data_IF_358720968690
#
_entry.id   IF_358720968690
#
_cell.length_a   1.000
_cell.length_b   1.000
_cell.length_c   1.000
_cell.angle_alpha   90.00
_cell.angle_beta   90.00
_cell.angle_gamma   90.00
#
_symmetry.space_group_name_H-M   'P 1'
#
loop_
_entity.id
_entity.type
_entity.pdbx_description
1 polymer ?
#
# COMPACT_ATOMS: atom_id res chain seq x y z
N UNK A 1 -34.70 -13.71 30.39
CA UNK A 1 -34.24 -12.98 30.27
C UNK A 1 -33.99 -12.18 28.88
N UNK A 2 -33.65 -11.02 29.18
CA UNK A 2 -34.53 -10.56 27.12
C UNK A 2 -32.92 -10.35 26.69
N UNK A 3 -33.10 -10.44 25.70
CA UNK A 3 -31.80 -10.83 24.05
C UNK A 3 -31.33 -9.15 24.61
N UNK A 4 -30.06 -8.56 24.91
CA UNK A 4 -29.26 -7.45 24.44
C UNK A 4 -29.14 -7.33 23.33
N UNK A 5 -30.31 -6.01 22.55
CA UNK A 5 -30.23 -5.26 21.39
C UNK A 5 -28.73 -5.46 20.80
N UNK A 6 -28.51 -5.47 19.98
CA UNK A 6 -27.60 -5.37 18.61
C UNK A 6 -26.95 -3.85 18.95
N UNK A 7 -26.04 -3.80 19.32
CA UNK A 7 -25.13 -2.27 19.12
C UNK A 7 -25.27 -1.46 18.12
N UNK A 8 -26.12 -0.76 17.98
CA UNK A 8 -26.36 0.42 16.96
C UNK A 8 -24.74 0.41 16.02
N UNK A 9 -25.38 -0.02 15.05
CA UNK A 9 -24.39 0.24 13.72
C UNK A 9 -24.44 1.59 13.17
N UNK A 10 -23.73 2.66 13.87
CA UNK A 10 -23.79 3.81 13.95
C UNK A 10 -23.18 3.91 12.13
N UNK A 11 -23.93 4.89 11.64
CA UNK A 11 -23.65 5.76 10.62
C UNK A 11 -22.01 5.48 9.98
N UNK A 12 -22.19 4.57 8.94
CA UNK A 12 -21.17 4.47 8.04
C UNK A 12 -20.68 5.45 7.47
N UNK A 13 -19.94 6.69 7.76
CA UNK A 13 -19.03 7.40 7.16
C UNK A 13 -18.76 6.97 6.02
N UNK A 14 -19.09 7.30 4.84
CA UNK A 14 -18.73 7.08 3.38
C UNK A 14 -17.21 6.88 3.54
N UNK A 15 -16.72 6.19 3.83
CA UNK A 15 -14.48 6.24 3.58
C UNK A 15 -14.64 6.95 2.15
N UNK A 16 -13.84 8.23 1.87
CA UNK A 16 -13.95 8.78 0.88
C UNK A 16 -12.51 7.65 -0.26
N UNK A 17 -13.00 7.93 -1.25
CA UNK A 17 -12.34 6.85 -2.80
C UNK A 17 -11.31 8.23 -2.33
N UNK A 18 -10.24 7.59 -3.03
CA UNK A 18 -8.89 7.82 -3.55
C UNK A 18 -9.12 8.92 -4.20
N UNK A 19 -8.72 10.23 -4.51
CA UNK A 19 -8.88 11.17 -6.07
C UNK A 19 -7.98 10.76 -6.97
N UNK A 20 -8.70 10.72 -7.89
CA UNK A 20 -7.74 10.33 -9.05
C UNK A 20 -6.48 11.06 -9.84
N UNK A 21 -5.11 10.49 -10.01
CA UNK A 21 -3.87 11.66 -10.14
C UNK A 21 -4.34 12.93 -11.49
N UNK A 22 -4.21 13.69 -10.93
CA UNK A 22 -4.56 14.89 -12.32
C UNK A 22 -3.43 15.27 -13.08
N UNK A 23 -3.51 14.22 -14.58
CA UNK A 23 -2.16 14.35 -15.06
C UNK A 23 -2.99 15.45 -16.08
N UNK A 24 -2.00 16.26 -16.80
CA UNK A 24 -2.17 16.77 -18.19
C UNK A 24 -3.43 16.49 -19.03
N UNK A 25 -3.38 16.83 -19.97
CA UNK A 25 -4.11 16.35 -21.60
C UNK A 25 -2.82 15.95 -22.35
N UNK A 26 -1.73 16.85 -21.91
CA UNK A 26 -1.16 16.25 -22.94
C UNK A 26 0.44 15.73 -22.01
N UNK A 27 1.26 14.81 -22.09
CA UNK A 27 2.97 14.58 -21.33
C UNK A 27 3.56 14.64 -22.48
N UNK A 28 4.75 15.18 -21.85
CA UNK A 28 6.36 14.77 -23.00
C UNK A 28 6.98 13.71 -22.63
N UNK A 29 7.37 13.28 -23.58
CA UNK A 29 8.06 11.68 -23.55
C UNK A 29 9.56 11.92 -23.35
N UNK A 30 9.31 11.30 -22.08
CA UNK A 30 10.90 11.80 -21.44
C UNK A 30 12.27 11.22 -22.46
N UNK A 31 13.09 11.73 -21.97
CA UNK A 31 14.69 11.17 -22.64
C UNK A 31 15.34 11.18 -22.19
N UNK A 32 15.94 9.75 -21.85
CA UNK A 32 17.15 9.68 -21.00
C UNK A 32 18.61 10.01 -21.64
N UNK A 33 19.44 10.26 -21.31
CA UNK A 33 19.90 10.70 -19.18
C UNK A 33 19.09 11.91 -19.00
N UNK A 34 18.83 12.90 -20.37
CA UNK A 34 18.27 14.56 -19.76
C UNK A 34 17.17 14.73 -18.61
N UNK A 35 16.30 13.32 -18.95
CA UNK A 35 15.13 13.16 -18.01
C UNK A 35 15.31 12.07 -16.65
N UNK A 36 16.28 11.65 -16.73
CA UNK A 36 16.84 11.22 -15.13
C UNK A 36 16.23 11.41 -14.29
N UNK A 37 16.32 10.31 -13.36
CA UNK A 37 16.23 10.99 -11.91
C UNK A 37 17.00 11.56 -11.29
N UNK A 38 17.29 12.33 -10.73
CA UNK A 38 18.85 13.16 -10.57
C UNK A 38 18.49 14.02 -8.60
N UNK A 39 19.11 13.63 -7.66
CA UNK A 39 19.08 14.52 -6.27
C UNK A 39 18.32 16.02 -6.67
N UNK A 40 17.42 16.50 -5.92
CA UNK A 40 16.88 17.81 -5.87
C UNK A 40 16.11 18.40 -7.23
N UNK A 41 16.27 16.83 -8.31
CA UNK A 41 15.68 17.17 -9.60
C UNK A 41 14.07 16.93 -9.31
N UNK A 42 13.37 17.42 -10.63
CA UNK A 42 12.10 17.52 -10.91
C UNK A 42 11.54 17.32 -12.04
N UNK A 43 10.81 16.20 -11.87
CA UNK A 43 10.20 15.27 -13.09
C UNK A 43 9.09 16.00 -13.36
N UNK A 44 8.50 17.06 -13.97
CA UNK A 44 7.32 17.73 -14.22
C UNK A 44 6.66 17.50 -15.61
N UNK A 45 5.43 16.17 -15.73
CA UNK A 45 4.61 16.12 -16.61
C UNK A 45 5.24 15.34 -17.64
N UNK A 46 5.93 14.54 -17.56
CA UNK A 46 7.02 13.48 -18.31
C UNK A 46 5.66 11.70 -18.42
N UNK A 47 6.05 11.42 -19.52
CA UNK A 47 6.00 9.95 -19.91
C UNK A 47 7.07 9.15 -20.26
N UNK A 48 7.19 8.42 -19.15
CA UNK A 48 8.56 7.41 -19.36
C UNK A 48 7.47 6.07 -19.97
N UNK A 49 7.92 5.77 -20.90
CA UNK A 49 7.56 4.36 -21.48
C UNK A 49 8.99 3.53 -22.03
N UNK A 50 9.10 2.26 -21.14
CA UNK A 50 9.94 0.98 -21.43
C UNK A 50 11.59 1.55 -20.90
N UNK A 51 11.77 2.37 -19.68
CA UNK A 51 12.83 3.13 -19.21
C UNK A 51 13.34 2.20 -18.05
N UNK A 52 14.72 2.41 -18.41
CA UNK A 52 15.74 1.87 -17.09
C UNK A 52 15.87 2.84 -16.46
N UNK A 53 15.29 3.05 -14.83
CA UNK A 53 15.50 4.05 -13.75
C UNK A 53 16.33 2.92 -12.88
N UNK A 54 16.30 2.01 -12.69
CA UNK A 54 16.95 0.98 -11.36
C UNK A 54 18.16 1.29 -11.07
N UNK A 55 18.42 1.17 -9.87
CA UNK A 55 19.92 1.34 -9.45
C UNK A 55 20.13 2.67 -8.99
N UNK A 56 19.30 3.34 -8.99
CA UNK A 56 19.44 5.23 -8.71
C UNK A 56 19.54 5.23 -7.57
N UNK A 57 20.45 6.33 -6.93
CA UNK A 57 20.09 6.70 -5.33
C UNK A 57 20.24 8.51 -5.38
N UNK A 58 18.51 8.42 -4.81
CA UNK A 58 18.55 9.91 -5.44
C UNK A 58 17.78 10.42 -4.27
N UNK A 59 18.37 12.06 -3.83
CA UNK A 59 17.26 12.50 -2.51
C UNK A 59 16.52 13.79 -2.95
N UNK A 60 15.38 13.81 -2.45
CA UNK A 60 14.86 14.89 -2.77
C UNK A 60 13.80 15.05 -4.05
N UNK A 61 13.80 14.42 -4.77
CA UNK A 61 13.41 14.65 -6.28
C UNK A 61 12.06 14.60 -5.96
N UNK A 62 11.58 15.14 -6.88
CA UNK A 62 9.89 15.95 -7.03
C UNK A 62 9.55 15.46 -8.60
N UNK A 63 8.65 14.15 -7.87
CA UNK A 63 7.85 13.88 -9.63
C UNK A 63 6.76 14.23 -9.27
N UNK A 64 5.94 14.55 -10.56
CA UNK A 64 4.88 15.72 -10.47
C UNK A 64 3.82 15.45 -12.10
N UNK A 65 2.70 15.17 -11.71
CA UNK A 65 1.86 15.09 -13.32
C UNK A 65 2.72 13.91 -14.00
N UNK A 66 3.53 13.12 -13.95
CA UNK A 66 4.18 11.85 -14.52
C UNK A 66 3.38 10.63 -14.71
N UNK A 67 3.72 10.25 -16.00
CA UNK A 67 2.83 8.74 -16.28
C UNK A 67 4.72 8.29 -16.33
N UNK A 68 4.28 6.98 -16.13
CA UNK A 68 5.17 5.76 -16.24
C UNK A 68 4.67 4.53 -16.33
N UNK A 69 4.94 3.95 -17.91
CA UNK A 69 4.92 2.66 -18.07
C UNK A 69 5.83 1.90 -18.45
N UNK A 70 5.73 0.79 -17.80
CA UNK A 70 6.52 -0.91 -18.13
C UNK A 70 8.34 -0.35 -17.58
N UNK A 71 8.41 0.48 -16.59
CA UNK A 71 9.42 1.07 -15.76
C UNK A 71 10.16 0.45 -15.12
N UNK A 72 11.53 0.22 -15.33
CA UNK A 72 12.38 -0.59 -14.32
C UNK A 72 12.74 0.68 -13.07
N UNK A 73 12.04 0.37 -11.91
CA UNK A 73 12.47 0.98 -11.17
C UNK A 73 13.81 0.30 -10.06
N UNK A 74 14.02 -1.27 -9.95
CA UNK A 74 14.13 -2.15 -9.18
C UNK A 74 15.92 -1.92 -8.70
N UNK A 75 15.81 -2.01 -7.23
CA UNK A 75 17.06 -1.41 -6.41
C UNK A 75 17.04 -0.17 -6.10
N UNK A 76 16.16 0.96 -7.15
CA UNK A 76 16.35 2.22 -6.68
C UNK A 76 16.64 2.51 -5.16
N UNK A 77 16.67 3.29 -5.12
CA UNK A 77 17.05 4.17 -3.55
C UNK A 77 16.43 5.37 -3.41
N UNK A 78 15.53 5.55 -2.67
CA UNK A 78 14.59 7.25 -3.21
C UNK A 78 14.54 7.42 -0.86
N UNK A 79 15.21 8.87 -0.87
CA UNK A 79 15.28 9.83 0.18
C UNK A 79 14.45 10.73 -0.12
N UNK A 80 13.22 10.95 0.92
CA UNK A 80 12.65 11.95 0.75
C UNK A 80 12.03 12.64 -0.52
N UNK A 81 11.76 11.58 -1.63
CA UNK A 81 10.94 12.40 -2.27
C UNK A 81 9.72 12.35 -2.29
N UNK A 82 9.23 13.59 -2.99
CA UNK A 82 7.77 13.58 -3.46
C UNK A 82 7.22 13.26 -4.53
N UNK A 83 5.95 12.74 -4.46
CA UNK A 83 5.64 12.23 -5.95
C UNK A 83 3.80 12.79 -6.00
N UNK A 84 3.18 13.26 -6.62
CA UNK A 84 2.42 13.81 -6.63
C UNK A 84 1.38 13.30 -8.07
N UNK A 85 0.43 13.30 -8.23
CA UNK A 85 -0.38 13.33 -9.16
C UNK A 85 -0.08 12.60 -10.47
N UNK A 86 0.71 11.33 -10.39
CA UNK A 86 1.34 10.48 -11.00
C UNK A 86 0.55 8.79 -10.91
N UNK A 87 1.14 8.36 -12.09
CA UNK A 87 0.67 6.79 -12.59
C UNK A 87 1.69 6.28 -13.16
N UNK A 88 1.76 4.79 -12.42
CA UNK A 88 2.34 4.15 -12.44
C UNK A 88 1.60 2.97 -13.07
N UNK A 89 1.65 2.12 -14.71
CA UNK A 89 1.51 0.89 -14.63
C UNK A 89 2.63 -0.06 -15.85
N UNK A 90 2.57 -0.93 -15.10
CA UNK A 90 2.86 -2.22 -15.23
C UNK A 90 4.74 -2.06 -14.77
N UNK A 91 4.99 -1.26 -14.25
CA UNK A 91 6.21 -0.56 -13.77
C UNK A 91 7.14 -1.99 -12.49
N UNK A 92 8.48 -2.22 -12.66
CA UNK A 92 8.91 -3.09 -12.07
C UNK A 92 9.98 -1.93 -10.70
N UNK A 93 9.40 -2.55 -9.55
CA UNK A 93 9.42 -1.45 -8.47
C UNK A 93 10.88 -2.84 -7.43
N UNK A 94 10.92 -3.99 -7.46
CA UNK A 94 11.32 -5.00 -7.08
C UNK A 94 12.46 -4.25 -6.13
N UNK A 95 12.63 -4.54 -4.70
CA UNK A 95 13.27 -4.54 -3.81
C UNK A 95 13.81 -2.77 -3.87
N UNK A 96 12.80 -1.83 -4.56
CA UNK A 96 12.91 -0.59 -4.39
C UNK A 96 12.95 0.16 -2.82
N UNK A 97 14.00 1.11 -2.41
CA UNK A 97 14.05 1.33 -0.66
C UNK A 97 13.81 2.92 -0.97
N UNK A 98 12.76 3.10 -0.20
CA UNK A 98 12.62 4.37 0.55
C UNK A 98 12.60 4.87 1.74
N UNK A 99 12.94 6.50 2.05
CA UNK A 99 12.81 7.16 3.76
C UNK A 99 12.33 8.19 3.22
N UNK A 100 11.04 8.38 4.67
CA UNK A 100 10.73 9.43 4.48
C UNK A 100 9.81 10.11 3.04
N UNK A 101 9.43 9.51 2.11
CA UNK A 101 8.88 9.58 0.50
C UNK A 101 7.71 9.55 0.99
N UNK A 102 6.90 10.58 0.18
CA UNK A 102 5.39 10.75 0.40
C UNK A 102 4.64 10.61 -1.31
N UNK A 103 3.51 10.22 -1.34
CA UNK A 103 2.83 10.14 -2.51
C UNK A 103 1.60 10.71 -2.42
N UNK A 104 1.14 11.78 -3.41
CA UNK A 104 -0.30 12.02 -2.98
C UNK A 104 -0.80 11.97 -4.55
N UNK A 105 -1.95 11.65 -4.60
CA UNK A 105 -2.38 11.31 -5.67
C UNK A 105 -1.61 10.40 -6.31
N UNK A 106 -1.51 9.18 -6.45
CA UNK A 106 -0.85 8.35 -6.87
C UNK A 106 -1.41 6.88 -7.04
N UNK A 107 -1.23 6.65 -8.51
CA UNK A 107 -2.03 4.91 -8.63
C UNK A 107 -0.64 4.11 -9.52
N UNK A 108 -1.02 3.12 -8.89
CA UNK A 108 0.01 2.29 -9.56
C UNK A 108 -0.65 1.05 -9.76
N UNK A 109 -0.60 0.51 -10.83
CA UNK A 109 -1.43 -0.66 -11.00
C UNK A 109 -0.51 -1.86 -11.87
N UNK A 110 -0.62 -3.11 -11.75
CA UNK A 110 -0.51 -4.43 -12.55
C UNK A 110 1.21 -4.32 -12.25
N UNK A 111 1.28 -3.72 -11.30
CA UNK A 111 3.23 -3.37 -11.05
C UNK A 111 3.56 -4.29 -9.86
N UNK A 112 5.01 -4.58 -10.23
CA UNK A 112 5.58 -5.64 -9.10
C UNK A 112 6.61 -4.72 -8.38
N UNK A 113 6.09 -5.18 -7.17
CA UNK A 113 6.71 -4.20 -5.87
C UNK A 113 7.20 -5.64 -4.71
N UNK A 114 7.75 -6.78 -5.30
CA UNK A 114 8.04 -7.49 -4.32
C UNK A 114 9.15 -7.09 -3.48
N UNK A 115 9.03 -7.53 -2.02
CA UNK A 115 10.66 -6.95 -1.17
C UNK A 115 11.07 -5.19 -1.12
N UNK A 116 9.36 -4.19 -2.06
CA UNK A 116 10.05 -2.93 -1.63
C UNK A 116 9.74 -2.79 -0.45
N UNK A 117 10.67 -1.47 -0.12
CA UNK A 117 11.19 -1.06 1.65
C UNK A 117 10.21 0.43 1.23
N UNK A 118 9.10 0.58 2.34
CA UNK A 118 8.53 2.14 1.95
C UNK A 118 8.35 2.33 3.43
N UNK A 119 9.67 2.41 4.05
CA UNK A 119 9.59 3.22 5.58
C UNK A 119 9.28 4.59 5.69
N UNK A 120 8.33 5.04 6.98
CA UNK A 120 8.25 5.55 7.41
C UNK A 120 7.23 6.70 6.38
N UNK A 121 7.10 6.43 5.72
CA UNK A 121 6.51 7.36 4.60
C UNK A 121 5.09 7.51 4.66
N UNK A 122 4.54 8.67 3.56
CA UNK A 122 2.95 9.03 3.94
C UNK A 122 2.08 8.68 2.65
N UNK A 123 1.05 8.58 2.53
CA UNK A 123 0.84 7.53 1.49
C UNK A 123 -0.78 8.68 1.81
N UNK A 124 -0.93 9.69 0.77
CA UNK A 124 -2.35 9.91 0.49
C UNK A 124 -3.21 9.67 -0.66
N UNK A 125 -4.29 9.43 -0.76
CA UNK A 125 -5.29 9.43 -2.12
C UNK A 125 -4.21 8.38 -2.82
N UNK A 126 -3.86 7.20 -2.22
CA UNK A 126 -3.35 6.51 -3.39
C UNK A 126 -4.05 5.00 -3.64
N UNK A 127 -3.85 4.56 -4.79
CA UNK A 127 -4.44 2.92 -5.28
C UNK A 127 -3.66 2.28 -5.87
N UNK A 128 -3.50 0.67 -5.01
CA UNK A 128 -2.60 0.00 -5.80
C UNK A 128 -3.74 -1.18 -6.35
N UNK A 129 -3.49 -1.81 -7.63
CA UNK A 129 -4.23 -2.43 -8.33
C UNK A 129 -3.94 -3.43 -8.91
N UNK A 130 -3.78 -4.72 -8.51
CA UNK A 130 -3.38 -5.82 -9.42
C UNK A 130 -1.63 -5.67 -8.90
N UNK A 131 -1.41 -5.19 -7.86
CA UNK A 131 0.11 -5.42 -7.94
C UNK A 131 0.62 -5.93 -7.00
N UNK A 132 1.82 -6.74 -7.22
CA UNK A 132 2.44 -7.84 -6.81
C UNK A 132 3.42 -7.11 -5.62
N UNK A 133 2.96 -7.44 -4.12
CA UNK A 133 3.92 -6.64 -3.23
C UNK A 133 3.82 -7.75 -2.07
N UNK A 134 4.63 -8.67 -2.15
CA UNK A 134 4.78 -10.49 -1.55
C UNK A 134 5.81 -9.39 -0.83
N UNK A 135 6.28 -9.56 0.48
CA UNK A 135 7.15 -9.40 1.34
C UNK A 135 7.38 -7.76 1.06
N UNK A 136 6.26 -6.91 1.04
CA UNK A 136 6.65 -5.50 1.26
C UNK A 136 6.36 -4.67 2.63
N UNK A 137 7.78 -3.81 2.86
CA UNK A 137 7.43 -3.79 3.93
C UNK A 137 7.37 -1.66 4.06
N UNK A 138 6.25 -1.47 4.67
CA UNK A 138 5.22 -0.32 5.25
C UNK A 138 5.38 0.16 6.59
N UNK A 139 6.52 -0.28 7.19
CA UNK A 139 6.64 0.11 8.75
C UNK A 139 6.72 1.44 8.46
N UNK A 140 6.20 1.83 9.81
CA UNK A 140 5.74 3.27 10.66
C UNK A 140 5.59 4.52 9.57
N UNK A 141 4.68 3.79 8.41
CA UNK A 141 3.79 4.61 7.33
C UNK A 141 2.64 5.07 7.84
N UNK A 142 2.06 6.29 7.18
CA UNK A 142 1.04 6.30 7.22
C UNK A 142 -0.09 6.73 6.16
N UNK A 143 -1.26 6.27 5.90
CA UNK A 143 -2.11 5.68 4.95
C UNK A 143 -2.97 6.50 5.26
N UNK A 144 -3.64 7.47 4.50
CA UNK A 144 -4.95 8.22 4.83
C UNK A 144 -5.75 8.36 3.47
N UNK A 145 -6.72 7.43 3.37
CA UNK A 145 -7.90 7.15 1.87
C UNK A 145 -6.40 6.54 1.31
N UNK A 146 -6.02 5.36 1.44
CA UNK A 146 -5.49 4.59 0.58
C UNK A 146 -6.07 2.81 0.27
N UNK A 147 -5.93 2.46 -0.67
CA UNK A 147 -7.03 1.57 -1.12
C UNK A 147 -5.74 0.46 -2.46
N UNK A 148 -6.25 -0.58 -1.60
CA UNK A 148 -5.23 -1.69 -2.24
C UNK A 148 -6.80 -2.86 -3.20
N UNK A 149 -6.32 -3.10 -3.90
CA UNK A 149 -7.23 -3.53 -5.18
C UNK A 149 -6.78 -5.06 -5.40
N UNK A 150 -7.47 -6.30 -5.48
CA UNK A 150 -6.57 -7.28 -5.60
C UNK A 150 -5.11 -7.66 -6.09
N UNK A 151 -4.55 -7.31 -4.53
CA UNK A 151 -3.00 -7.02 -4.27
C UNK A 151 -2.66 -8.36 -4.47
N UNK A 152 -1.09 -8.81 -4.48
CA UNK A 152 -0.61 -9.73 -3.59
C UNK A 152 0.75 -9.18 -2.31
N UNK A 153 -0.33 -9.33 -1.12
CA UNK A 153 0.51 -8.73 0.21
C UNK A 153 1.30 -10.11 1.28
N UNK A 154 0.95 -10.89 0.49
CA UNK A 154 1.45 -12.56 1.62
C UNK A 154 2.98 -11.81 2.23
N UNK A 155 2.94 -12.03 3.01
CA UNK A 155 4.34 -11.79 4.17
C UNK A 155 4.62 -9.87 4.37
N UNK A 156 3.52 -9.17 3.80
CA UNK A 156 3.83 -8.09 3.99
C UNK A 156 3.93 -7.79 5.48
N UNK A 157 4.81 -6.17 5.80
CA UNK A 157 5.11 -5.92 7.15
C UNK A 157 4.42 -4.49 7.37
N UNK A 158 3.35 -4.51 7.92
CA UNK A 158 2.89 -2.80 8.78
C UNK A 158 3.17 -2.94 9.60
N UNK A 159 3.89 -3.00 10.67
CA UNK A 159 4.23 -3.39 11.80
C UNK A 159 4.03 -1.36 12.36
N UNK A 160 3.91 -0.69 13.05
CA UNK A 160 3.71 0.50 13.95
C UNK A 160 3.41 1.03 12.55
N UNK A 161 2.25 0.80 11.55
CA UNK A 161 1.81 1.77 10.45
C UNK A 161 0.40 2.24 10.80
N UNK A 162 0.40 3.43 10.53
CA UNK A 162 -1.52 3.98 10.40
C UNK A 162 -1.83 3.76 9.21
N UNK A 163 -2.58 2.78 9.41
CA UNK A 163 -3.21 1.98 8.40
C UNK A 163 -5.11 2.79 8.69
N UNK A 164 -5.66 3.52 9.75
CA UNK A 164 -6.62 4.22 10.06
C UNK A 164 -7.42 4.56 8.73
N UNK A 165 -8.89 3.84 8.35
CA UNK A 165 -9.44 3.80 7.04
C UNK A 165 -9.01 3.25 5.83
N UNK A 166 -7.77 2.73 5.77
CA UNK A 166 -7.42 2.13 4.48
C UNK A 166 -8.58 0.86 3.90
N UNK A 167 -8.21 0.55 3.36
CA UNK A 167 -8.82 -0.19 2.56
C UNK A 167 -8.10 -1.67 1.59
N UNK A 168 -8.66 -3.22 2.03
CA UNK A 168 -8.30 -4.10 0.90
C UNK A 168 -9.63 -4.82 0.80
N UNK A 169 -9.82 -4.71 -0.34
CA UNK A 169 -10.74 -5.47 -1.42
C UNK A 169 -9.64 -6.75 -1.93
N UNK A 170 -10.10 -7.70 -1.74
CA UNK A 170 -9.61 -8.91 -3.07
C UNK A 170 -7.77 -8.85 -2.44
N UNK A 171 -7.59 -9.13 -1.30
CA UNK A 171 -5.86 -9.36 -1.28
C UNK A 171 -5.86 -10.30 -0.56
N UNK A 172 -4.33 -11.06 -1.22
CA UNK A 172 -3.93 -11.98 -0.32
C UNK A 172 -2.89 -11.01 0.48
N UNK A 173 -3.19 -11.14 1.91
CA UNK A 173 -2.79 -10.78 3.50
C UNK A 173 -1.69 -11.90 3.81
N UNK A 174 -1.79 -13.16 3.55
CA UNK A 174 -1.20 -14.34 4.11
C UNK A 174 0.26 -14.30 4.42
N UNK A 175 -0.32 -14.28 6.14
CA UNK A 175 1.15 -14.13 7.00
C UNK A 175 1.36 -12.33 7.13
N UNK A 176 0.51 -11.57 6.86
CA UNK A 176 0.57 -10.63 6.74
C UNK A 176 1.34 -9.58 8.07
N UNK A 177 2.65 -8.55 8.56
CA UNK A 177 2.64 -8.14 10.05
C UNK A 177 1.69 -7.12 10.50
N UNK A 178 0.76 -6.80 11.24
CA UNK A 178 0.25 -6.03 11.72
C UNK A 178 0.32 -5.16 13.31
N UNK A 179 1.55 -6.14 13.67
CA UNK A 179 1.93 -5.38 15.16
C UNK A 179 1.80 -4.02 15.39
N UNK A 180 1.16 -3.64 16.50
CA UNK A 180 1.08 -2.34 17.03
C UNK A 180 0.39 -1.38 16.14
N UNK A 181 0.12 -1.65 14.97
CA UNK A 181 -0.42 -1.09 13.53
C UNK A 181 -2.15 -0.45 14.29
N UNK A 182 -2.26 1.04 13.74
CA UNK A 182 -3.43 1.89 14.08
C UNK A 182 -4.74 1.42 12.61
N UNK A 183 -5.34 0.51 13.45
CA UNK A 183 -6.23 -0.31 12.63
C UNK A 183 -7.97 0.13 12.26
N UNK A 184 -8.13 1.46 13.31
CA UNK A 184 -9.37 2.20 12.95
C UNK A 184 -10.16 2.55 12.02
N UNK A 185 -11.10 1.40 11.72
CA UNK A 185 -12.14 1.88 10.27
C UNK A 185 -11.31 1.15 9.25
N UNK A 186 -10.10 0.79 9.15
CA UNK A 186 -9.68 -0.13 8.47
C UNK A 186 -10.34 -1.58 7.70
N UNK A 187 -10.60 -1.49 7.01
CA UNK A 187 -11.79 -2.61 5.98
C UNK A 187 -11.06 -3.65 5.14
N UNK A 188 -11.28 -4.37 5.59
CA UNK A 188 -10.99 -5.90 4.70
C UNK A 188 -12.39 -6.83 4.10
N UNK A 189 -11.81 -6.84 2.85
CA UNK A 189 -13.24 -7.63 1.97
C UNK A 189 -13.09 -8.62 0.96
N UNK A 190 -13.03 -9.59 1.17
CA UNK A 190 -12.53 -10.68 -0.16
C UNK A 190 -11.31 -11.06 0.02
N UNK A 191 -10.55 -11.24 1.19
CA UNK A 191 -9.18 -11.17 1.73
C UNK A 191 -8.89 -12.57 2.41
N UNK A 192 -7.49 -12.73 1.90
CA UNK A 192 -6.95 -14.10 2.56
C UNK A 192 -6.03 -13.22 3.70
N UNK A 193 -6.72 -13.96 4.78
CA UNK A 193 -5.91 -13.43 6.28
C UNK A 193 -5.44 -14.55 7.24
N UNK A 194 -4.77 -15.61 6.61
CA UNK A 194 -4.26 -16.47 7.00
C UNK A 194 -3.21 -16.61 7.48
N UNK A 195 -3.04 -16.96 8.90
CA UNK A 195 -1.61 -16.72 9.59
C UNK A 195 -0.93 -15.15 9.65
N UNK A 196 -2.45 -14.60 10.06
CA UNK A 196 -1.85 -13.18 10.32
C UNK A 196 -1.24 -13.21 11.87
N UNK A 197 0.20 -12.06 11.57
CA UNK A 197 0.22 -11.88 12.69
C UNK A 197 0.16 -10.29 13.43
N UNK A 198 0.21 -10.37 14.66
CA UNK A 198 -0.19 -8.74 15.31
C UNK A 198 -2.00 -8.90 15.29
N UNK A 199 -2.39 -9.82 15.37
CA UNK A 199 -4.04 -9.99 14.95
C UNK A 199 -4.72 -8.71 16.45
N UNK A 200 -3.55 -9.01 17.41
CA UNK A 200 -4.18 -7.77 18.76
C UNK A 200 -4.73 -6.41 17.69
N UNK A 201 -3.90 -5.86 17.47
CA UNK A 201 -3.90 -4.79 16.17
C UNK A 201 -5.11 -4.31 15.53
N UNK A 202 -5.52 -5.57 15.38
CA UNK A 202 -7.67 -5.37 14.63
C UNK A 202 -8.32 -4.68 15.20
N UNK A 203 -8.25 -4.45 15.99
CA UNK A 203 -8.85 -3.75 16.64
C UNK A 203 -9.42 -2.39 16.26
N UNK A 204 -11.00 -2.38 15.91
CA UNK A 204 -11.43 -1.63 15.13
C UNK A 204 -11.46 -1.45 13.68
N UNK A 205 -10.85 -2.57 13.00
CA UNK A 205 -11.17 -2.95 11.60
C UNK A 205 -12.56 -3.65 11.32
N UNK A 206 -12.98 -3.32 10.02
CA UNK A 206 -14.26 -3.95 10.02
C UNK A 206 -13.85 -5.40 8.73
N UNK A 207 -13.98 -6.31 8.92
CA UNK A 207 -13.29 -7.87 8.48
C UNK A 207 -15.22 -7.99 7.70
N UNK A 208 -15.01 -8.85 6.31
CA UNK A 208 -16.54 -9.30 6.11
C UNK A 208 -16.14 -10.97 6.84
N UNK A 209 -18.00 -11.04 6.63
CA UNK A 209 -18.01 -12.74 7.51
C UNK A 209 -17.26 -13.75 6.80
N UNK A 210 -16.72 -14.20 5.62
CA UNK A 210 -16.50 -14.92 4.63
C UNK A 210 -14.85 -14.90 5.58
N UNK A 211 -14.22 -13.97 5.74
CA UNK A 211 -12.69 -13.50 5.80
C UNK A 211 -12.77 -13.63 7.29
N UNK A 212 -13.42 -13.55 8.26
CA UNK A 212 -13.35 -13.41 9.74
C UNK A 212 -13.29 -15.23 10.25
N UNK A 213 -13.32 -16.32 9.35
CA UNK A 213 -12.82 -17.67 9.65
C UNK A 213 -11.60 -17.65 9.63
N UNK A 214 -10.51 -17.13 8.62
CA UNK A 214 -9.15 -17.20 8.71
C UNK A 214 -8.62 -16.73 9.84
N UNK A 215 -8.95 -15.73 10.67
CA UNK A 215 -8.57 -15.19 11.63
C UNK A 215 -8.56 -16.32 13.33
N UNK A 216 -9.15 -17.37 12.73
CA UNK A 216 -9.60 -18.49 13.77
C UNK A 216 -8.47 -18.77 14.92
N UNK A 217 -7.28 -19.51 13.99
CA UNK A 217 -6.04 -19.82 14.28
C UNK A 217 -5.33 -18.83 15.32
N UNK A 218 -5.12 -17.68 14.41
CA UNK A 218 -3.96 -16.24 14.85
C UNK A 218 -4.34 -15.58 15.87
N UNK A 219 -6.34 -15.69 16.27
CA UNK A 219 -6.60 -15.20 17.00
C UNK A 219 -6.70 -15.83 18.65
N UNK A 220 -6.87 -17.60 18.02
CA UNK A 220 -6.93 -18.59 19.30
C UNK A 220 -5.04 -18.46 19.94
N UNK A 221 -4.50 -18.67 18.63
CA UNK A 221 -3.12 -18.58 19.39
C UNK A 221 -2.94 -16.90 20.05
N UNK A 222 -2.98 -15.61 19.93
CA UNK A 222 -3.05 -14.52 20.44
C UNK A 222 -3.59 -14.41 21.89
N UNK A 223 -4.38 -15.52 21.84
CA UNK A 223 -5.23 -15.40 23.34
C UNK A 223 -4.15 -16.97 24.32
N UNK A 224 -3.42 -17.39 23.69
CA UNK A 224 -2.51 -18.87 24.14
C UNK A 224 -3.70 -19.99 24.38
N UNK A 225 -5.30 -20.15 22.88
CA UNK A 225 -5.99 -21.49 22.66
C UNK A 225 -5.01 -22.22 21.94
N UNK A 226 -5.10 -23.12 22.44
CA UNK A 226 -4.57 -24.65 21.13
C UNK A 226 -5.87 -24.81 20.74
N UNK A 227 -5.87 -25.35 19.41
CA UNK A 227 -7.02 -25.97 18.60
C UNK A 227 -6.42 -27.33 18.40
N UNK A 228 -7.07 -28.20 18.58
CA UNK A 228 -6.96 -29.56 17.87
C UNK A 228 -7.80 -30.27 16.87
N UNK A 229 -7.33 -30.52 15.73
CA UNK A 229 -7.45 -31.02 14.98
C UNK A 229 -7.87 -32.74 14.99
N UNK A 230 -9.65 -32.57 14.50
CA UNK A 230 -10.27 -33.85 15.18
C UNK A 230 -9.62 -35.15 13.73
#
# INVERSE_FOLDING_TARGET
MPYRSRPDVGRQGRLSQPTVPKLPASLTAAKLPDDDLRDEGVCLSLEYVDADLSKRDVASVEIDRCRFKTVNFGRTELDRALISDSVFEGCDFANLRTRDCSLTRVSLASSRMTGVSWIQGSLRQVTFEGCRMDMASFRFSQFKSVVFSGCRLAQADFQEADLRGARFDRCDLTGAQFSKAQMEGTRFADCGLDGLNGVTSLRGSIITGRDALALVYSLAGALGITIEDD
#
